data_IF_917330578786
#
_entry.id   IF_917330578786
#
_cell.length_a   1.000
_cell.length_b   1.000
_cell.length_c   1.000
_cell.angle_alpha   90.00
_cell.angle_beta   90.00
_cell.angle_gamma   90.00
#
_symmetry.space_group_name_H-M   'P 1'
#
loop_
_entity.id
_entity.type
_entity.pdbx_description
1 polymer ?
#
# COMPACT_ATOMS: atom_id res chain seq x y z
N UNK A 1 53.57 7.30 39.29
CA UNK A 1 52.67 6.45 38.41
C UNK A 1 51.75 5.56 39.29
N UNK A 2 50.57 5.80 39.83
CA UNK A 2 49.36 5.33 39.58
C UNK A 2 48.48 6.41 40.20
N UNK A 3 47.43 6.82 38.75
CA UNK A 3 45.90 7.65 39.05
C UNK A 3 45.31 6.62 39.43
N UNK A 4 44.67 6.84 40.83
CA UNK A 4 43.32 6.08 41.27
C UNK A 4 42.34 7.26 40.57
N UNK A 5 41.45 6.66 39.50
CA UNK A 5 40.03 7.42 38.91
C UNK A 5 39.59 7.01 39.65
N UNK A 6 38.77 8.19 41.27
CA UNK A 6 37.94 7.92 41.25
C UNK A 6 36.56 7.31 40.35
N UNK A 7 36.04 6.42 39.81
CA UNK A 7 34.80 6.41 39.45
C UNK A 7 33.67 7.16 40.09
N UNK A 8 33.58 8.51 39.42
CA UNK A 8 32.04 9.14 40.00
C UNK A 8 30.57 7.93 39.01
N UNK A 9 30.28 7.36 40.34
CA UNK A 9 29.20 6.86 39.90
C UNK A 9 28.32 7.71 39.53
N UNK A 10 28.02 7.79 38.09
CA UNK A 10 26.69 8.77 37.22
C UNK A 10 25.41 7.38 38.15
N UNK A 11 24.77 8.07 39.11
CA UNK A 11 22.99 7.40 39.48
C UNK A 11 22.65 8.24 38.28
N UNK A 12 22.07 7.41 37.33
CA UNK A 12 20.93 7.18 36.31
C UNK A 12 19.60 7.52 37.35
N UNK A 13 19.59 8.96 37.12
CA UNK A 13 18.48 9.43 37.83
C UNK A 13 16.88 8.78 37.08
N UNK A 14 16.57 7.45 37.84
CA UNK A 14 15.25 6.83 37.31
C UNK A 14 13.89 7.55 37.15
N UNK A 15 13.77 8.62 36.11
CA UNK A 15 13.11 9.44 35.99
C UNK A 15 11.62 8.75 35.93
N UNK A 16 10.93 9.05 37.19
CA UNK A 16 9.60 7.87 36.85
C UNK A 16 8.55 7.81 35.63
N UNK A 17 8.32 6.53 35.31
CA UNK A 17 8.14 6.06 34.12
C UNK A 17 6.86 6.69 33.47
N UNK A 18 6.27 8.10 33.54
CA UNK A 18 4.88 8.28 33.44
C UNK A 18 4.09 7.46 32.73
N UNK A 19 2.90 7.08 33.18
CA UNK A 19 1.73 6.58 32.58
C UNK A 19 0.68 7.28 31.56
N UNK A 20 0.10 7.12 30.81
CA UNK A 20 -1.14 7.47 30.14
C UNK A 20 -2.11 7.62 30.68
N UNK A 21 -2.26 7.00 31.76
CA UNK A 21 -3.48 7.12 33.11
C UNK A 21 -3.10 8.19 34.16
N UNK A 22 -1.78 8.37 34.50
CA UNK A 22 -1.28 9.29 35.29
C UNK A 22 -1.22 10.96 34.30
N UNK A 23 -0.87 11.30 33.13
CA UNK A 23 -1.39 12.67 32.54
C UNK A 23 -2.76 13.04 32.18
N UNK A 24 -3.60 11.96 31.86
CA UNK A 24 -5.08 11.67 31.56
C UNK A 24 -5.88 12.73 32.96
N UNK A 25 -5.33 11.60 34.15
CA UNK A 25 -5.57 11.83 35.34
C UNK A 25 -7.28 11.05 35.62
N UNK A 26 -7.39 10.36 34.76
CA UNK A 26 -8.42 9.24 34.81
C UNK A 26 -7.57 8.29 35.79
N UNK A 27 -8.91 7.72 37.02
CA UNK A 27 -8.74 6.54 37.50
C UNK A 27 -9.28 5.65 37.08
N UNK A 28 -8.32 4.18 36.85
CA UNK A 28 -8.89 3.28 36.38
C UNK A 28 -8.74 3.16 34.70
N UNK A 29 -8.12 3.58 34.34
CA UNK A 29 -7.55 4.27 32.61
C UNK A 29 -7.26 2.90 32.20
N UNK A 30 -7.72 2.17 31.90
CA UNK A 30 -7.26 0.64 30.93
C UNK A 30 -6.86 1.17 29.54
N UNK A 31 -5.85 1.21 29.17
CA UNK A 31 -5.11 1.73 28.25
C UNK A 31 -5.02 0.98 27.24
N UNK A 32 -5.34 -0.25 27.39
CA UNK A 32 -5.65 -1.49 25.99
C UNK A 32 -6.78 -1.16 25.54
N UNK A 33 -8.27 -0.31 25.92
CA UNK A 33 -9.18 -0.24 25.69
C UNK A 33 -9.10 1.19 24.42
N UNK A 34 -8.04 1.91 24.43
CA UNK A 34 -8.14 3.45 23.74
C UNK A 34 -8.14 2.75 21.99
N UNK A 35 -9.14 2.66 21.27
CA UNK A 35 -9.02 2.70 20.15
C UNK A 35 -7.89 3.39 19.85
N UNK A 36 -7.86 3.09 18.39
CA UNK A 36 -6.51 3.67 17.37
C UNK A 36 -6.65 5.33 17.23
N UNK A 37 -7.79 5.30 17.14
CA UNK A 37 -8.20 6.96 16.44
C UNK A 37 -7.89 7.94 17.86
N UNK A 38 -7.95 7.48 19.03
CA UNK A 38 -7.62 8.21 20.45
C UNK A 38 -6.09 8.31 20.32
N UNK A 39 -5.74 6.69 19.91
CA UNK A 39 -4.14 6.93 20.33
C UNK A 39 -3.64 8.08 19.40
N UNK A 40 -4.25 8.09 17.90
CA UNK A 40 -3.69 8.59 17.33
C UNK A 40 -3.75 10.42 17.04
N UNK A 41 -4.54 10.89 18.10
CA UNK A 41 -4.99 11.84 18.23
C UNK A 41 -4.54 12.66 19.57
N UNK A 42 -4.80 11.47 20.61
CA UNK A 42 -3.54 11.24 22.26
C UNK A 42 -1.87 12.05 21.71
N UNK A 43 -1.65 11.27 20.43
CA UNK A 43 -0.32 11.12 19.65
C UNK A 43 0.16 12.63 19.80
N UNK A 44 -1.09 13.58 18.76
CA UNK A 44 -1.18 14.54 18.74
C UNK A 44 -1.02 15.82 19.09
N UNK A 45 -1.24 15.40 20.32
CA UNK A 45 -1.47 16.50 21.70
C UNK A 45 -0.51 17.15 22.71
N UNK A 46 0.93 16.60 22.96
CA UNK A 46 1.92 16.27 23.74
C UNK A 46 2.84 15.65 23.41
N UNK A 47 4.33 15.90 23.98
CA UNK A 47 5.38 15.08 23.23
C UNK A 47 5.37 14.33 24.03
N UNK A 48 4.73 13.98 25.82
CA UNK A 48 4.55 13.10 27.01
C UNK A 48 4.34 12.34 26.25
N UNK A 49 2.65 12.30 26.14
CA UNK A 49 1.98 10.81 25.40
C UNK A 49 2.15 10.50 24.27
N UNK A 50 2.99 11.42 23.73
CA UNK A 50 3.30 10.72 22.33
C UNK A 50 4.64 10.01 22.55
N UNK A 51 5.55 10.29 23.61
CA UNK A 51 6.57 9.29 23.96
C UNK A 51 6.22 7.58 24.43
N UNK A 52 5.04 8.14 25.30
CA UNK A 52 4.10 6.70 26.28
C UNK A 52 3.28 5.83 25.15
N UNK A 53 3.04 6.72 23.88
CA UNK A 53 1.91 6.27 23.14
C UNK A 53 2.77 4.97 21.98
N UNK A 54 3.90 6.15 22.02
CA UNK A 54 5.25 5.05 20.87
C UNK A 54 5.91 3.84 21.53
N UNK A 55 5.81 4.17 22.84
CA UNK A 55 6.27 2.67 23.70
C UNK A 55 5.50 1.54 23.54
N UNK A 56 4.19 1.53 23.07
CA UNK A 56 3.07 0.43 22.60
C UNK A 56 3.37 0.00 21.24
N UNK A 57 2.86 -1.13 21.07
CA UNK A 57 2.24 -2.10 19.62
C UNK A 57 0.97 -1.48 19.34
N UNK A 58 1.47 -0.86 18.16
CA UNK A 58 0.50 0.74 17.23
C UNK A 58 -0.22 -0.96 16.04
N UNK A 59 -1.56 -0.97 15.95
CA UNK A 59 -1.82 -1.87 15.03
C UNK A 59 -2.78 -0.78 14.26
N UNK A 60 -2.68 -1.01 13.25
CA UNK A 60 -3.54 0.09 12.63
C UNK A 60 -4.77 -1.09 11.08
N UNK A 61 -5.96 -1.18 11.01
CA UNK A 61 -6.61 -2.04 10.47
C UNK A 61 -6.30 -1.24 9.16
N UNK A 62 -6.97 -0.10 8.94
CA UNK A 62 -6.76 0.32 7.59
C UNK A 62 -6.34 1.38 7.78
N UNK A 63 -5.21 1.91 6.68
CA UNK A 63 -4.50 3.65 6.54
C UNK A 63 -4.37 3.75 5.28
N UNK A 64 -5.46 4.92 5.02
CA UNK A 64 -5.58 4.82 3.81
C UNK A 64 -4.60 6.62 3.10
N UNK A 65 -4.08 6.82 2.26
CA UNK A 65 -3.38 7.69 1.78
C UNK A 65 -3.85 8.23 0.06
N UNK A 66 -5.01 9.01 0.18
CA UNK A 66 -5.07 9.61 -1.11
C UNK A 66 -4.64 11.07 -1.53
N UNK A 67 -3.98 11.15 -2.76
CA UNK A 67 -3.80 12.11 -3.78
C UNK A 67 -4.87 12.33 -4.43
N UNK A 68 -5.34 13.78 -4.94
CA UNK A 68 -5.94 14.61 -5.70
C UNK A 68 -5.14 15.72 -5.85
N UNK A 69 -4.74 15.90 -6.68
CA UNK A 69 -4.12 17.14 -7.76
C UNK A 69 -3.23 18.26 -6.27
N UNK A 70 -3.82 18.83 -5.74
CA UNK A 70 -3.37 19.31 -4.70
C UNK A 70 -4.00 18.68 -3.29
N UNK A 71 -4.41 18.38 -3.13
CA UNK A 71 -5.10 17.47 -1.96
C UNK A 71 -4.67 16.46 -1.40
N UNK A 72 -4.05 16.22 -0.43
CA UNK A 72 -3.59 14.92 0.41
C UNK A 72 -4.56 14.52 1.59
N UNK A 73 -5.34 13.31 1.53
CA UNK A 73 -6.20 12.60 2.76
C UNK A 73 -4.88 11.70 3.10
N UNK A 74 -4.78 11.65 4.68
CA UNK A 74 -4.89 10.50 5.33
C UNK A 74 -6.07 9.67 6.49
N UNK A 75 -6.30 8.60 6.52
CA UNK A 75 -7.26 8.39 7.12
C UNK A 75 -7.09 6.60 7.86
N UNK A 76 -7.66 6.71 8.28
CA UNK A 76 -8.03 5.25 9.10
C UNK A 76 -9.64 4.75 8.75
N UNK A 77 -10.15 3.48 8.82
CA UNK A 77 -11.48 3.48 8.93
C UNK A 77 -12.05 3.34 10.35
N UNK A 78 -11.20 4.06 11.09
CA UNK A 78 -12.12 4.08 12.84
C UNK A 78 -12.67 5.28 13.45
N UNK A 79 -12.55 6.30 12.23
CA UNK A 79 -12.60 7.76 12.52
C UNK A 79 -12.00 8.61 12.01
N UNK A 80 -10.46 8.29 12.05
CA UNK A 80 -9.32 9.21 11.81
C UNK A 80 -9.21 9.75 10.54
N UNK A 81 -9.49 10.91 10.22
CA UNK A 81 -8.76 12.27 9.15
C UNK A 81 -7.96 13.08 9.36
N UNK A 82 -6.99 13.10 8.65
CA UNK A 82 -6.71 14.36 8.65
C UNK A 82 -6.36 14.90 6.68
N UNK A 83 -6.67 16.12 6.29
CA UNK A 83 -6.67 16.62 4.68
C UNK A 83 -6.03 17.68 4.58
N UNK A 84 -4.69 17.86 3.84
CA UNK A 84 -4.20 18.88 3.67
C UNK A 84 -4.43 19.06 2.09
N UNK A 85 -4.68 20.64 1.86
CA UNK A 85 -4.75 21.81 0.74
C UNK A 85 -3.69 22.63 0.47
N UNK A 86 -3.00 22.19 -0.66
CA UNK A 86 -2.25 23.27 -0.83
C UNK A 86 -2.26 24.24 -1.75
N UNK A 87 -2.20 24.84 -1.22
CA UNK A 87 -2.76 26.71 -2.08
C UNK A 87 -1.71 27.75 -2.25
N UNK A 88 -1.83 28.53 -2.95
CA UNK A 88 -0.57 29.72 -3.38
C UNK A 88 0.04 30.16 -2.47
N UNK A 89 -0.44 30.57 -1.29
CA UNK A 89 -0.05 31.29 -0.09
C UNK A 89 0.20 30.24 1.21
N UNK A 90 -0.11 28.93 1.09
CA UNK A 90 0.10 28.22 2.07
C UNK A 90 -0.38 26.89 2.20
N UNK A 91 -0.80 26.19 3.11
CA UNK A 91 -1.49 25.06 3.26
C UNK A 91 -2.51 24.69 4.04
N UNK A 92 -3.54 24.45 3.95
CA UNK A 92 -5.22 24.52 4.83
C UNK A 92 -4.78 23.22 5.00
N UNK A 93 -5.11 22.74 6.37
CA UNK A 93 -4.65 21.46 7.20
C UNK A 93 -6.24 21.06 7.82
N UNK A 94 -7.48 20.35 7.68
CA UNK A 94 -8.52 20.05 7.89
C UNK A 94 -8.47 18.95 8.55
N UNK A 95 -9.07 18.64 9.99
CA UNK A 95 -8.90 17.50 10.59
C UNK A 95 -9.98 17.61 11.86
N UNK A 96 -11.02 16.50 11.54
CA UNK A 96 -12.51 16.50 12.03
C UNK A 96 -13.23 17.71 11.81
N UNK A 97 -13.30 18.61 12.60
CA UNK A 97 -14.41 19.89 11.78
C UNK A 97 -14.00 21.07 12.12
N UNK A 98 -12.06 20.79 12.43
CA UNK A 98 -11.26 22.00 12.60
C UNK A 98 -10.72 21.90 11.11
N UNK A 99 -10.47 23.63 10.98
CA UNK A 99 -9.36 24.06 9.78
C UNK A 99 -8.35 24.69 9.98
N UNK A 100 -7.25 24.51 9.53
CA UNK A 100 -6.30 26.04 9.85
C UNK A 100 -5.18 25.96 8.97
N UNK A 101 -5.25 27.21 8.66
CA UNK A 101 -4.96 27.95 7.53
C UNK A 101 -3.09 28.03 8.01
N UNK A 102 -2.17 27.38 7.43
CA UNK A 102 -0.52 27.95 7.67
C UNK A 102 -0.30 28.65 6.27
N UNK A 103 0.20 29.66 6.95
CA UNK A 103 0.80 30.92 5.30
C UNK A 103 2.37 30.51 5.52
N UNK A 104 2.28 30.10 4.16
CA UNK A 104 3.66 29.80 3.62
C UNK A 104 3.65 30.29 1.95
N UNK A 105 5.03 30.92 1.98
CA UNK A 105 5.29 30.43 0.30
C UNK A 105 6.41 29.81 -0.31
N UNK A 106 6.33 28.72 0.33
CA UNK A 106 7.39 27.73 0.20
C UNK A 106 6.54 26.60 0.48
N UNK A 107 6.77 26.21 -1.29
CA UNK A 107 6.43 24.23 -1.84
C UNK A 107 6.72 23.81 -0.74
N UNK A 108 8.22 23.51 -0.74
CA UNK A 108 9.08 22.41 -0.28
C UNK A 108 8.55 22.78 1.47
N UNK A 109 8.11 23.98 1.87
CA UNK A 109 7.70 23.96 3.22
C UNK A 109 6.72 23.37 3.69
N UNK A 110 5.57 23.39 2.92
CA UNK A 110 4.44 22.58 2.62
C UNK A 110 4.55 21.07 2.61
N UNK A 111 5.58 20.37 1.74
CA UNK A 111 5.82 19.10 2.07
C UNK A 111 6.49 18.93 2.98
N UNK A 112 7.76 19.65 3.35
CA UNK A 112 8.33 18.76 4.98
C UNK A 112 7.18 18.54 5.84
N UNK A 113 6.43 19.72 6.10
CA UNK A 113 5.21 19.40 6.92
C UNK A 113 4.53 18.10 6.83
N UNK A 114 3.63 18.09 5.80
CA UNK A 114 3.17 16.71 5.40
C UNK A 114 4.05 15.92 5.56
N UNK A 115 5.16 15.35 5.55
CA UNK A 115 6.14 14.30 5.68
C UNK A 115 6.33 14.21 6.58
N UNK A 116 7.17 15.40 7.70
CA UNK A 116 6.93 15.14 9.12
C UNK A 116 5.71 14.60 10.11
N UNK A 117 4.34 14.81 9.44
CA UNK A 117 3.06 14.50 9.96
C UNK A 117 3.12 12.77 9.20
N UNK A 118 3.58 12.41 8.36
CA UNK A 118 3.28 11.22 7.92
C UNK A 118 4.59 10.34 8.62
N UNK A 119 5.81 10.59 8.35
CA UNK A 119 7.02 10.17 9.23
C UNK A 119 6.69 9.66 10.52
N UNK A 120 5.49 11.13 11.28
CA UNK A 120 5.15 10.84 12.76
C UNK A 120 4.36 9.07 12.71
N UNK A 121 3.58 8.94 11.83
CA UNK A 121 2.97 7.48 11.92
C UNK A 121 3.67 6.52 11.44
N UNK A 122 4.26 7.01 10.76
CA UNK A 122 5.39 5.55 9.74
C UNK A 122 6.21 5.35 10.35
N UNK A 123 6.90 6.05 11.00
CA UNK A 123 8.80 5.84 11.84
C UNK A 123 8.53 4.13 13.06
N UNK A 124 7.57 4.22 13.27
CA UNK A 124 7.12 3.27 14.94
C UNK A 124 7.49 1.99 14.08
N UNK A 125 8.44 1.48 14.71
CA UNK A 125 8.95 -0.30 14.66
C UNK A 125 7.91 -1.07 14.87
N UNK A 126 6.80 -0.55 16.31
CA UNK A 126 6.12 -1.27 16.57
C UNK A 126 4.72 -1.04 15.98
N UNK A 127 4.96 -0.54 14.83
CA UNK A 127 3.47 -0.58 13.98
C UNK A 127 2.93 -1.23 13.07
N UNK A 128 1.97 -1.62 13.01
CA UNK A 128 1.61 -3.14 12.00
C UNK A 128 0.15 -2.34 11.67
N UNK A 129 0.32 -2.69 10.17
CA UNK A 129 -0.73 -2.15 9.35
C UNK A 129 -1.53 -3.52 8.94
N UNK A 130 -2.51 -3.87 9.09
CA UNK A 130 -3.16 -5.11 7.97
C UNK A 130 -3.16 -4.32 6.43
N UNK A 131 -4.04 -2.97 6.22
CA UNK A 131 -4.07 -2.56 4.87
C UNK A 131 -3.82 -1.05 5.02
N UNK A 132 -2.60 -1.45 3.83
CA UNK A 132 -1.86 0.24 3.50
C UNK A 132 -2.73 0.27 2.12
N UNK A 133 -3.49 1.57 2.17
CA UNK A 133 -4.54 1.77 0.24
C UNK A 133 -3.61 2.98 -0.13
N UNK A 134 -2.93 2.94 -1.22
CA UNK A 134 -2.75 4.23 -1.60
C UNK A 134 -3.47 4.55 -2.91
N UNK A 135 -4.47 5.59 -3.19
CA UNK A 135 -5.43 6.28 -4.06
C UNK A 135 -4.56 7.28 -4.51
N UNK A 136 -4.31 7.65 -5.81
CA UNK A 136 -4.28 8.03 -6.50
C UNK A 136 -5.17 8.90 -7.97
N UNK A 137 -6.08 9.54 -7.18
CA UNK A 137 -7.37 10.19 -8.35
C UNK A 137 -6.78 11.66 -9.09
N UNK A 138 -6.97 11.82 -10.39
CA UNK A 138 -6.71 12.66 -11.04
C UNK A 138 -7.71 12.72 -11.87
N UNK A 139 -8.77 13.90 -11.62
CA UNK A 139 -10.28 14.31 -12.13
C UNK A 139 -9.87 15.24 -13.59
N UNK A 140 -8.65 15.42 -13.86
CA UNK A 140 -8.18 16.21 -14.53
C UNK A 140 -7.20 16.05 -15.66
N UNK A 141 -7.39 16.08 -16.67
CA UNK A 141 -6.81 15.44 -18.01
C UNK A 141 -5.39 16.93 -17.89
N UNK A 142 -3.98 15.94 -18.22
CA UNK A 142 -2.91 17.10 -18.94
C UNK A 142 -2.17 17.66 -18.10
N UNK A 143 -1.32 16.85 -16.53
CA UNK A 143 -0.42 16.96 -16.15
C UNK A 143 0.40 16.41 -15.84
N UNK A 144 2.22 16.37 -16.23
CA UNK A 144 3.17 15.70 -16.51
C UNK A 144 3.80 15.62 -15.58
N UNK A 145 3.36 16.55 -14.36
CA UNK A 145 4.51 17.13 -13.07
C UNK A 145 4.00 15.54 -11.95
N UNK A 146 5.27 15.04 -11.32
CA UNK A 146 4.78 13.78 -10.07
C UNK A 146 3.65 14.99 -9.65
N UNK A 147 2.69 14.57 -8.91
CA UNK A 147 1.85 14.78 -7.83
C UNK A 147 2.50 15.15 -6.49
N UNK A 148 1.99 16.11 -6.03
CA UNK A 148 2.61 16.48 -5.29
C UNK A 148 2.81 15.58 -3.54
N UNK A 149 1.25 14.95 -3.68
CA UNK A 149 1.02 13.94 -2.49
C UNK A 149 2.15 12.70 -3.08
N UNK A 150 2.28 12.19 -4.17
CA UNK A 150 3.12 11.40 -4.29
C UNK A 150 4.61 11.34 -4.49
N UNK A 151 4.96 12.72 -4.60
CA UNK A 151 6.30 13.08 -4.07
C UNK A 151 6.27 13.12 -2.29
N UNK A 152 5.44 13.70 -2.05
CA UNK A 152 5.71 13.52 -0.53
C UNK A 152 5.96 11.95 -0.26
N UNK A 153 4.55 11.17 -0.68
CA UNK A 153 4.83 10.12 -0.05
C UNK A 153 6.24 9.07 -0.18
N UNK A 154 6.49 9.48 -1.69
CA UNK A 154 7.80 8.64 -2.00
C UNK A 154 9.06 9.29 -1.16
N UNK A 155 8.98 11.05 -0.57
CA UNK A 155 9.86 11.59 0.34
C UNK A 155 9.85 10.92 1.76
N UNK A 156 8.53 10.46 1.87
CA UNK A 156 8.31 9.85 3.01
C UNK A 156 9.18 8.68 3.23
N UNK A 157 8.87 7.56 2.06
CA UNK A 157 9.33 6.39 2.09
C UNK A 157 10.62 6.07 2.83
N UNK A 158 11.39 6.97 1.29
CA UNK A 158 12.89 6.92 1.40
C UNK A 158 13.46 7.05 2.87
N UNK A 159 12.46 7.79 3.52
CA UNK A 159 13.34 8.28 5.03
C UNK A 159 12.53 7.16 6.03
N UNK A 160 11.82 6.25 5.94
CA UNK A 160 11.26 5.58 7.18
C UNK A 160 12.57 4.66 7.59
N UNK A 161 13.07 4.66 8.93
CA UNK A 161 14.04 3.86 8.79
C UNK A 161 14.42 2.43 8.98
N UNK A 162 12.33 1.81 9.30
CA UNK A 162 13.01 0.49 9.21
C UNK A 162 11.85 -0.15 8.38
N UNK A 163 11.80 -1.14 8.09
CA UNK A 163 10.96 -1.89 7.52
C UNK A 163 9.23 -1.92 8.40
N UNK A 164 8.26 -1.64 7.19
CA UNK A 164 6.65 -1.44 7.52
C UNK A 164 6.55 -2.86 7.68
N UNK A 165 5.58 -3.45 8.68
CA UNK A 165 5.17 -5.00 8.91
C UNK A 165 3.37 -4.25 8.51
N UNK A 166 3.15 -4.05 7.27
CA UNK A 166 1.93 -4.27 6.23
C UNK A 166 1.43 -5.68 6.00
N UNK A 167 0.77 -6.11 5.91
CA UNK A 167 -0.28 -7.86 5.63
C UNK A 167 -0.51 -7.38 4.12
N UNK A 168 -1.22 -6.38 3.72
CA UNK A 168 -2.21 -5.98 2.60
C UNK A 168 -1.31 -4.69 2.22
N UNK A 169 -1.16 -4.53 0.43
CA UNK A 169 -0.59 -3.28 0.20
C UNK A 169 -2.43 -3.05 -0.70
N UNK A 170 -2.91 -2.17 -0.76
CA UNK A 170 -4.11 -1.67 -2.12
C UNK A 170 -3.43 -0.84 -2.35
N UNK A 171 -2.78 -0.76 -3.73
CA UNK A 171 -2.18 0.71 -4.90
C UNK A 171 -3.45 0.87 -6.07
N UNK A 172 -4.37 2.40 -6.22
CA UNK A 172 -4.48 2.68 -7.09
C UNK A 172 -4.15 3.91 -7.32
N UNK A 173 -4.25 3.83 -9.19
CA UNK A 173 -3.74 4.95 -9.91
C UNK A 173 -3.57 4.97 -10.80
N UNK A 174 -3.15 5.82 -11.80
CA UNK A 174 -3.68 6.03 -13.14
C UNK A 174 -2.32 5.61 -14.14
N UNK A 175 -0.80 5.83 -13.93
CA UNK A 175 0.11 5.10 -14.31
C UNK A 175 0.82 4.65 -13.16
N UNK A 176 1.26 3.49 -13.52
CA UNK A 176 2.39 2.77 -12.39
C UNK A 176 3.30 3.80 -12.00
N UNK A 177 3.54 4.31 -11.26
CA UNK A 177 5.26 5.26 -10.64
C UNK A 177 6.18 4.82 -10.24
N UNK A 178 6.64 5.17 -9.35
CA UNK A 178 8.34 4.83 -8.67
C UNK A 178 7.71 4.63 -7.33
N UNK A 179 6.83 5.38 -6.91
CA UNK A 179 6.24 5.08 -5.41
C UNK A 179 5.68 3.75 -4.89
N UNK A 180 5.32 2.93 -5.87
CA UNK A 180 5.12 1.54 -5.89
C UNK A 180 6.30 0.52 -5.66
N UNK A 181 7.51 1.01 -6.36
CA UNK A 181 8.70 0.13 -6.17
C UNK A 181 9.27 0.79 -4.63
N UNK A 182 9.13 2.27 -4.45
CA UNK A 182 9.93 2.15 -2.67
C UNK A 182 8.86 1.85 -1.81
N UNK A 183 7.28 1.63 -2.22
CA UNK A 183 6.65 1.49 -1.21
C UNK A 183 6.77 0.09 -0.78
N UNK A 184 7.06 -0.68 -1.84
CA UNK A 184 7.07 -2.12 -1.74
C UNK A 184 8.64 -2.32 -1.03
N UNK A 185 9.67 -1.15 -1.21
CA UNK A 185 11.11 -2.02 -0.61
C UNK A 185 10.84 -1.43 0.83
N UNK A 186 9.71 -0.60 1.27
CA UNK A 186 9.93 -0.25 2.63
C UNK A 186 9.05 -1.50 3.31
N UNK A 187 8.25 -2.01 2.52
CA UNK A 187 7.66 -3.34 3.52
C UNK A 187 8.90 -4.61 3.88
N UNK A 188 8.98 -4.97 5.05
CA UNK A 188 9.25 -6.10 5.47
C UNK A 188 8.38 -6.90 4.56
N UNK A 189 9.19 -8.23 3.92
CA UNK A 189 8.84 -8.67 2.93
C UNK A 189 8.60 -10.64 3.58
N UNK A 190 8.30 -10.67 4.66
CA UNK A 190 7.54 -11.66 5.54
C UNK A 190 6.43 -11.38 6.19
N UNK A 191 5.82 -10.09 5.72
CA UNK A 191 4.50 -9.66 6.31
C UNK A 191 3.51 -9.33 5.23
N UNK A 192 4.09 -9.24 3.66
CA UNK A 192 3.38 -8.77 2.82
C UNK A 192 2.56 -9.95 2.56
N UNK A 193 1.30 -9.96 2.38
CA UNK A 193 0.94 -11.58 1.77
C UNK A 193 -0.07 -11.17 0.54
N UNK A 194 -0.38 -9.80 0.66
CA UNK A 194 -1.22 -9.52 -0.57
C UNK A 194 -1.31 -8.28 -1.18
N UNK A 195 -1.36 -8.22 -2.16
CA UNK A 195 -0.85 -7.14 -3.44
C UNK A 195 -2.47 -6.73 -4.42
N UNK A 196 -2.98 -5.58 -4.06
CA UNK A 196 -4.07 -5.37 -5.12
C UNK A 196 -3.43 -3.93 -5.32
N UNK A 197 -3.23 -4.29 -7.60
CA UNK A 197 -2.97 -3.09 -8.37
C UNK A 197 -4.44 -2.31 -8.72
N UNK A 198 -4.53 -1.53 -9.08
CA UNK A 198 -5.23 -1.19 -9.90
C UNK A 198 -5.03 -0.11 -10.79
N UNK A 199 -4.70 -0.21 -12.11
CA UNK A 199 -4.01 1.07 -13.01
C UNK A 199 -5.51 1.60 -13.84
N UNK A 200 -5.37 2.45 -14.14
CA UNK A 200 -7.03 3.01 -15.24
C UNK A 200 -6.19 2.78 -16.49
N UNK A 201 -7.44 1.89 -17.06
CA UNK A 201 -7.52 1.85 -18.41
C UNK A 201 -6.83 2.01 -19.57
N UNK A 202 -6.46 3.36 -19.65
CA UNK A 202 -6.55 4.17 -20.78
C UNK A 202 -4.95 4.45 -21.38
N UNK A 203 -3.74 4.36 -20.30
CA UNK A 203 -2.45 4.44 -20.38
C UNK A 203 -1.55 3.81 -20.76
N UNK A 204 -1.21 3.78 -21.88
CA UNK A 204 -0.13 2.27 -23.23
C UNK A 204 1.12 1.96 -22.54
N UNK A 205 1.24 2.44 -21.64
CA UNK A 205 2.78 1.58 -21.40
C UNK A 205 3.00 0.87 -20.32
N UNK A 206 3.71 -0.46 -20.93
CA UNK A 206 4.15 -1.13 -19.70
C UNK A 206 5.27 -0.62 -19.41
N UNK A 207 5.26 0.36 -18.39
CA UNK A 207 6.38 1.04 -17.69
C UNK A 207 7.52 0.12 -17.45
N UNK A 208 8.83 0.76 -17.82
CA UNK A 208 10.05 -0.11 -17.03
C UNK A 208 10.10 -0.85 -15.47
N UNK A 209 9.37 0.17 -14.44
CA UNK A 209 9.27 -0.56 -13.40
C UNK A 209 8.36 -2.10 -13.00
N UNK A 210 7.61 -2.72 -13.78
CA UNK A 210 7.38 -4.07 -13.36
C UNK A 210 8.79 -4.75 -13.36
N UNK A 211 9.48 -4.73 -14.16
CA UNK A 211 10.98 -5.63 -14.10
C UNK A 211 11.65 -5.44 -12.79
N UNK A 212 11.47 -4.11 -12.43
CA UNK A 212 12.67 -4.08 -10.87
C UNK A 212 11.38 -4.68 -9.46
N UNK A 213 10.19 -4.49 -9.99
CA UNK A 213 8.95 -4.73 -8.78
C UNK A 213 9.35 -6.49 -8.60
N UNK A 214 9.20 -7.01 -9.75
CA UNK A 214 9.46 -8.83 -9.89
C UNK A 214 10.93 -9.26 -9.44
N UNK A 215 11.73 -8.22 -8.75
CA UNK A 215 13.01 -8.97 -8.98
C UNK A 215 12.76 -8.53 -6.82
N UNK A 216 11.88 -7.75 -6.48
CA UNK A 216 11.70 -7.58 -5.11
C UNK A 216 11.52 -9.05 -4.45
N UNK A 217 11.84 -9.34 -3.22
CA UNK A 217 11.22 -10.28 -2.15
C UNK A 217 9.82 -10.23 -1.58
N UNK A 218 9.79 -8.82 -1.81
CA UNK A 218 8.32 -8.52 -1.80
C UNK A 218 7.15 -8.94 -2.30
N UNK A 219 7.50 -8.91 -3.58
CA UNK A 219 6.94 -9.66 -4.67
C UNK A 219 6.90 -10.89 -4.58
N UNK A 220 8.17 -11.95 -4.25
CA UNK A 220 8.02 -13.60 -4.53
C UNK A 220 7.73 -14.40 -3.52
N UNK A 221 7.31 -13.22 -2.58
CA UNK A 221 6.82 -14.15 -1.12
C UNK A 221 5.16 -13.82 -1.11
N UNK A 222 4.42 -13.24 -2.07
CA UNK A 222 3.28 -13.05 -2.19
C UNK A 222 2.43 -13.86 -1.89
N UNK A 223 0.99 -14.09 -1.26
CA UNK A 223 0.62 -15.69 -1.49
C UNK A 223 -0.58 -14.98 -2.35
N UNK A 224 -1.05 -13.74 -2.28
CA UNK A 224 -2.12 -13.05 -3.32
C UNK A 224 -2.21 -12.50 -3.96
N UNK A 225 -2.14 -11.82 -5.04
CA UNK A 225 -2.05 -10.67 -6.04
C UNK A 225 -3.74 -10.52 -7.11
N UNK A 226 -4.13 -9.25 -6.66
CA UNK A 226 -5.08 -8.83 -7.72
C UNK A 226 -5.22 -7.70 -8.44
N UNK A 227 -4.91 -7.97 -9.38
CA UNK A 227 -4.72 -7.10 -10.78
C UNK A 227 -5.75 -6.86 -11.13
N UNK A 228 -5.98 -5.31 -11.57
CA UNK A 228 -7.01 -4.92 -12.41
C UNK A 228 -6.72 -3.79 -13.19
N UNK A 229 -7.11 -4.26 -14.42
CA UNK A 229 -6.83 -3.59 -16.02
C UNK A 229 -5.32 -3.81 -16.02
N UNK A 230 -4.56 -4.82 -16.18
CA UNK A 230 -3.25 -5.56 -16.61
C UNK A 230 -3.78 -5.27 -18.18
N UNK A 231 -2.77 -4.54 -18.72
CA UNK A 231 -2.13 -4.63 -20.16
C UNK A 231 -1.01 -5.59 -20.08
N UNK A 232 -1.49 -6.72 -19.89
CA UNK A 232 -0.65 -7.77 -19.83
C UNK A 232 -0.42 -9.16 -20.89
N UNK A 233 0.43 -9.26 -21.22
CA UNK A 233 1.01 -10.53 -22.36
C UNK A 233 0.45 -12.08 -21.58
N UNK A 234 0.04 -12.90 -22.27
CA UNK A 234 0.14 -14.29 -21.83
C UNK A 234 1.40 -14.92 -21.19
N UNK A 235 2.34 -14.61 -22.21
CA UNK A 235 3.85 -14.91 -21.14
C UNK A 235 4.07 -14.00 -20.33
N UNK A 236 3.67 -12.92 -20.46
CA UNK A 236 3.71 -11.83 -18.94
C UNK A 236 3.38 -12.45 -17.28
N UNK A 237 1.77 -13.10 -17.75
CA UNK A 237 1.36 -13.58 -16.62
C UNK A 237 1.58 -14.71 -16.19
N UNK A 238 2.04 -15.59 -17.26
CA UNK A 238 2.24 -17.47 -16.59
C UNK A 238 3.94 -16.90 -16.37
N UNK A 239 4.50 -16.26 -17.09
CA UNK A 239 6.01 -15.71 -15.85
C UNK A 239 6.02 -15.29 -14.71
N UNK A 240 5.06 -14.23 -13.95
CA UNK A 240 5.53 -13.43 -12.97
C UNK A 240 4.60 -13.25 -12.18
N UNK A 241 3.28 -14.02 -13.02
CA UNK A 241 2.03 -14.22 -11.58
C UNK A 241 1.63 -15.50 -11.22
N UNK A 242 2.02 -16.20 -11.22
CA UNK A 242 2.00 -17.59 -11.45
C UNK A 242 2.41 -18.20 -9.96
N UNK A 243 3.70 -17.66 -9.53
CA UNK A 243 4.36 -17.67 -8.51
C UNK A 243 3.96 -17.77 -7.06
N UNK A 244 2.42 -17.31 -7.76
CA UNK A 244 1.41 -17.25 -5.63
C UNK A 244 0.54 -18.20 -5.78
N UNK A 245 0.01 -18.12 -4.40
CA UNK A 245 -1.51 -18.99 -4.06
C UNK A 245 -2.08 -18.35 -5.05
N UNK A 246 -3.03 -17.39 -5.16
CA UNK A 246 -4.27 -16.99 -5.44
C UNK A 246 -3.83 -15.53 -6.44
N UNK A 247 -4.15 -16.05 -7.85
CA UNK A 247 -3.77 -14.69 -8.87
C UNK A 247 -5.55 -14.24 -9.20
N UNK A 248 -5.93 -13.30 -9.10
CA UNK A 248 -6.66 -12.12 -9.75
C UNK A 248 -6.57 -11.84 -10.84
N UNK A 249 -6.90 -11.26 -11.99
CA UNK A 249 -6.30 -10.61 -13.05
C UNK A 249 -7.94 -10.22 -13.54
N UNK A 250 -8.05 -8.88 -13.49
CA UNK A 250 -9.22 -8.14 -14.71
C UNK A 250 -8.48 -7.62 -15.71
N UNK A 251 -8.82 -7.78 -17.34
CA UNK A 251 -8.51 -7.22 -18.50
C UNK A 251 -9.93 -6.85 -18.80
N UNK A 252 -9.85 -5.37 -19.79
CA UNK A 252 -10.85 -5.18 -20.82
C UNK A 252 -10.59 -5.80 -21.95
N UNK A 253 -9.48 -6.45 -22.27
CA UNK A 253 -9.42 -7.71 -23.40
C UNK A 253 -8.28 -8.74 -23.00
N UNK A 254 -8.51 -9.75 -23.79
CA UNK A 254 -7.59 -11.00 -23.77
C UNK A 254 -6.47 -10.41 -24.48
N UNK A 255 -6.15 -10.06 -25.53
CA UNK A 255 -5.18 -9.70 -26.57
C UNK A 255 -5.51 -8.07 -26.38
N UNK A 256 -4.40 -7.51 -25.68
CA UNK A 256 -4.04 -6.41 -26.11
C UNK A 256 -3.69 -5.84 -27.25
N UNK A 257 -4.41 -4.28 -28.20
CA UNK A 257 -4.63 -4.10 -29.49
C UNK A 257 -3.42 -4.92 -30.32
N UNK A 258 -2.23 -5.81 -30.48
CA UNK A 258 -1.21 -5.97 -30.88
C UNK A 258 -0.99 -7.11 -30.65
N UNK A 259 -1.65 -8.35 -30.05
CA UNK A 259 -1.19 -9.54 -30.41
C UNK A 259 -2.55 -9.89 -30.91
N UNK A 260 -2.16 -10.62 -32.02
CA UNK A 260 -3.79 -11.33 -32.76
C UNK A 260 -3.20 -12.79 -32.88
N UNK A 261 -2.99 -13.53 -31.90
CA UNK A 261 -3.19 -14.48 -31.56
C UNK A 261 -4.76 -15.52 -31.60
N UNK A 262 -5.25 -16.51 -31.57
CA UNK A 262 -6.64 -17.29 -31.33
C UNK A 262 -6.39 -17.47 -29.85
N UNK A 263 -7.70 -16.70 -28.94
CA UNK A 263 -7.76 -16.93 -28.19
C UNK A 263 -7.26 -18.21 -26.98
N UNK A 264 -8.03 -19.27 -27.27
CA UNK A 264 -7.91 -20.81 -27.42
C UNK A 264 -6.33 -20.75 -27.34
N UNK A 265 -5.22 -20.44 -27.91
CA UNK A 265 -4.31 -21.06 -27.41
C UNK A 265 -3.37 -20.34 -26.12
N UNK A 266 -4.06 -19.05 -25.97
CA UNK A 266 -3.29 -18.43 -24.91
C UNK A 266 -4.17 -19.16 -23.62
N UNK A 267 -5.24 -19.36 -23.53
CA UNK A 267 -5.98 -20.24 -22.47
C UNK A 267 -5.04 -21.60 -22.44
N UNK A 268 -4.93 -22.34 -23.67
CA UNK A 268 -3.96 -23.44 -23.36
C UNK A 268 -2.63 -23.72 -22.83
N UNK A 269 -2.41 -22.56 -23.06
CA UNK A 269 -0.75 -22.22 -22.51
C UNK A 269 -0.78 -21.93 -21.06
N UNK A 270 -1.89 -21.14 -20.30
CA UNK A 270 -1.94 -20.59 -18.86
C UNK A 270 -2.41 -22.10 -18.47
N UNK A 271 -3.38 -23.08 -18.75
CA UNK A 271 -3.68 -24.04 -18.54
C UNK A 271 -2.81 -25.05 -17.95
N UNK A 272 -1.63 -25.32 -19.06
CA UNK A 272 0.12 -26.61 -18.93
C UNK A 272 0.33 -25.77 -17.85
N UNK A 273 0.85 -24.20 -17.90
CA UNK A 273 1.17 -23.60 -15.96
C UNK A 273 0.69 -23.80 -14.99
N UNK A 274 -0.99 -23.95 -14.85
CA UNK A 274 -1.53 -24.25 -13.90
C UNK A 274 -1.22 -25.31 -13.93
N UNK A 275 -1.26 -26.75 -14.33
CA UNK A 275 -0.89 -27.77 -14.19
C UNK A 275 0.52 -28.23 -13.49
N UNK A 276 1.57 -27.72 -14.16
CA UNK A 276 2.72 -27.46 -14.00
C UNK A 276 3.38 -26.90 -12.34
N UNK A 277 2.85 -26.41 -11.81
CA UNK A 277 2.65 -25.17 -10.78
C UNK A 277 1.65 -25.81 -9.46
N UNK A 278 2.66 -26.45 -8.69
CA UNK A 278 2.52 -26.88 -7.35
C UNK A 278 1.61 -25.42 -6.32
N UNK A 279 2.41 -24.34 -6.49
CA UNK A 279 2.09 -23.54 -5.29
C UNK A 279 0.65 -22.59 -6.28
N UNK A 280 0.68 -22.49 -7.26
CA UNK A 280 -0.80 -21.92 -7.73
C UNK A 280 -2.07 -22.75 -7.21
N UNK A 281 -3.02 -22.42 -6.59
CA UNK A 281 -4.07 -22.71 -6.01
C UNK A 281 -5.55 -21.99 -6.96
N UNK A 282 -5.39 -21.35 -7.51
CA UNK A 282 -6.40 -20.01 -7.80
C UNK A 282 -5.75 -19.33 -8.99
N UNK A 283 -5.91 -19.35 -10.37
CA UNK A 283 -6.22 -18.32 -11.33
C UNK A 283 -7.56 -17.89 -11.95
N UNK A 284 -7.72 -16.70 -11.27
CA UNK A 284 -8.88 -16.20 -12.06
C UNK A 284 -8.98 -14.77 -13.14
N UNK A 285 -9.07 -15.40 -14.33
CA UNK A 285 -9.12 -14.31 -15.32
C UNK A 285 -10.41 -13.71 -15.43
N UNK A 286 -10.75 -12.55 -15.32
CA UNK A 286 -11.85 -11.91 -15.68
C UNK A 286 -11.29 -10.91 -17.01
N UNK A 287 -11.89 -11.07 -18.27
CA UNK A 287 -12.22 -10.11 -19.45
C UNK A 287 -13.55 -9.43 -19.34
N UNK A 288 -13.69 -8.16 -19.10
CA UNK A 288 -15.20 -7.50 -19.64
C UNK A 288 -15.44 -7.06 -21.62
N UNK A 289 -14.24 -7.33 -22.00
CA UNK A 289 -14.40 -7.05 -23.46
C UNK A 289 -13.84 -8.19 -24.60
N UNK A 290 -14.25 -8.93 -25.61
CA UNK A 290 -13.61 -9.52 -26.62
C UNK A 290 -13.56 -10.94 -26.24
N UNK A 291 -14.30 -11.50 -26.18
CA UNK A 291 -14.41 -13.01 -26.28
C UNK A 291 -15.94 -13.35 -27.66
N UNK A 292 -15.59 -13.78 -28.35
CA UNK A 292 -16.75 -14.46 -29.79
C UNK A 292 -17.12 -15.82 -28.90
N UNK A 293 -18.45 -15.86 -29.53
CA UNK A 293 -18.83 -17.03 -29.23
C UNK A 293 -18.46 -17.93 -29.54
N UNK A 294 -17.58 -18.26 -30.53
CA UNK A 294 -16.80 -19.51 -31.19
C UNK A 294 -15.49 -19.70 -30.20
N UNK A 295 -14.60 -18.52 -29.79
CA UNK A 295 -13.95 -18.68 -28.93
C UNK A 295 -14.07 -19.69 -27.62
N UNK A 296 -15.02 -19.13 -27.20
CA UNK A 296 -15.69 -19.71 -26.35
C UNK A 296 -16.46 -21.17 -26.01
N UNK A 297 -16.50 -21.05 -27.44
CA UNK A 297 -16.76 -22.93 -27.56
C UNK A 297 -15.91 -23.73 -27.71
N UNK A 298 -14.36 -23.34 -28.39
CA UNK A 298 -13.55 -23.91 -28.58
C UNK A 298 -13.10 -23.91 -26.84
N UNK A 299 -12.97 -22.81 -26.59
CA UNK A 299 -12.42 -23.12 -25.14
C UNK A 299 -12.83 -24.06 -23.99
N UNK A 300 -14.34 -24.06 -23.96
CA UNK A 300 -15.13 -25.34 -23.39
C UNK A 300 -15.00 -26.35 -23.65
N UNK A 301 -15.06 -26.66 -24.95
CA UNK A 301 -14.78 -27.88 -25.70
C UNK A 301 -13.00 -28.73 -24.80
N UNK A 302 -12.17 -27.68 -24.83
CA UNK A 302 -10.89 -28.39 -24.44
C UNK A 302 -11.08 -28.07 -23.40
N UNK A 303 -11.68 -27.33 -22.34
CA UNK A 303 -11.70 -27.46 -20.79
C UNK A 303 -12.82 -29.00 -20.23
N UNK A 304 -13.50 -29.31 -20.84
CA UNK A 304 -14.00 -30.58 -20.74
C UNK A 304 -12.58 -31.84 -20.42
N UNK A 305 -12.24 -31.81 -21.08
CA UNK A 305 -10.73 -32.88 -20.89
C UNK A 305 -10.47 -32.89 -19.76
N UNK A 306 -10.44 -31.69 -18.91
CA UNK A 306 -9.57 -32.10 -17.62
C UNK A 306 -10.87 -31.78 -16.28
N UNK A 307 -12.37 -31.72 -16.72
CA UNK A 307 -13.38 -31.91 -15.92
C UNK A 307 -13.55 -33.47 -15.12
N UNK A 308 -12.76 -33.75 -15.04
CA UNK A 308 -12.79 -35.16 -14.21
C UNK A 308 -13.60 -35.81 -13.15
N UNK A 309 -14.51 -34.64 -12.50
CA UNK A 309 -15.46 -34.34 -11.96
C UNK A 309 -16.58 -33.61 -12.12
N UNK A 310 -17.87 -34.31 -12.86
CA UNK A 310 -18.79 -33.77 -13.42
C UNK A 310 -19.58 -33.26 -11.88
N UNK A 311 -19.06 -32.34 -11.58
CA UNK A 311 -19.64 -31.33 -10.35
C UNK A 311 -19.97 -30.26 -11.15
N UNK A 312 -21.23 -29.64 -11.35
CA UNK A 312 -21.63 -28.25 -11.99
C UNK A 312 -20.65 -27.16 -11.18
N UNK A 313 -20.50 -26.26 -11.63
CA UNK A 313 -19.68 -25.14 -11.15
C UNK A 313 -21.05 -24.36 -10.08
N UNK A 314 -21.13 -23.72 -9.45
CA UNK A 314 -22.31 -23.26 -8.68
C UNK A 314 -22.55 -21.68 -9.25
#
# INVERSE_FOLDING_TARGET
MSLVFNLDVVVEDENPEVTLAQILNVPDFVEKYLDIDTKLCLRATCTIIREIINKKQLYIDCLNYKCNGKIIEISTNRGFNVSYEIIKKGLIVKYWNKEKVINTNNDEENVERIQRDLMSILCSEKLRIDTFGIEDNVTTEYHHEPHIGMIVLKNTLNQVPNKLKIKSLEYFVEELDEVLLETLKTIDPENLEFLKLRVTPFMYNCTPIWRDVYNLEQWKRLKTIDVRFPQLKVPHITRFFTHVENVHLKTDYFNGFIDCGPVHHFVMELIDKLLENSTLKQLKIRVDEAMSDTDFEDINESLQQYNTSNVPYP
#
